data_IF_796562271762
#
_entry.id   IF_796562271762
#
_cell.length_a   1.000
_cell.length_b   1.000
_cell.length_c   1.000
_cell.angle_alpha   90.00
_cell.angle_beta   90.00
_cell.angle_gamma   90.00
#
_symmetry.space_group_name_H-M   'P 1'
#
loop_
_entity.id
_entity.type
_entity.pdbx_description
1 polymer ?
#
# COMPACT_ATOMS: atom_id res chain seq x y z
N UNK A 1 38.37 -11.54 -53.34
CA UNK A 1 38.46 -10.83 -51.04
C UNK A 1 36.76 -10.04 -51.45
N UNK A 2 35.69 -11.01 -50.83
CA UNK A 2 34.58 -10.07 -50.03
C UNK A 2 34.62 -10.81 -48.77
N UNK A 3 34.80 -10.31 -47.65
CA UNK A 3 34.66 -10.49 -46.13
C UNK A 3 32.89 -10.74 -46.12
N UNK A 4 32.45 -12.21 -45.72
CA UNK A 4 31.82 -12.68 -44.74
C UNK A 4 32.19 -12.79 -43.16
N UNK A 5 32.24 -11.51 -42.82
CA UNK A 5 32.59 -11.75 -41.16
C UNK A 5 31.63 -12.52 -40.68
N UNK A 6 31.35 -14.09 -40.36
CA UNK A 6 30.50 -14.72 -40.16
C UNK A 6 30.37 -14.66 -38.41
N UNK A 7 30.75 -14.06 -37.72
CA UNK A 7 31.17 -14.41 -36.60
C UNK A 7 29.86 -14.65 -35.45
N UNK A 8 28.94 -14.40 -36.00
CA UNK A 8 27.72 -14.29 -35.26
C UNK A 8 27.49 -16.26 -35.43
N UNK A 9 27.27 -16.49 -36.92
CA UNK A 9 26.89 -18.15 -37.22
C UNK A 9 28.20 -19.04 -36.78
N UNK A 10 29.50 -18.37 -36.56
CA UNK A 10 30.46 -19.37 -36.32
C UNK A 10 30.44 -19.47 -34.37
N UNK A 11 29.43 -18.32 -34.05
CA UNK A 11 29.26 -18.31 -32.46
C UNK A 11 27.94 -19.22 -32.06
N UNK A 12 27.18 -19.39 -32.95
CA UNK A 12 25.70 -19.46 -33.01
C UNK A 12 25.86 -21.38 -32.98
N UNK A 13 26.70 -21.54 -33.94
CA UNK A 13 27.17 -22.94 -34.58
C UNK A 13 28.02 -23.77 -34.82
N UNK A 14 29.10 -23.01 -33.40
CA UNK A 14 30.62 -23.14 -34.04
C UNK A 14 30.78 -24.43 -33.92
N UNK A 15 30.22 -25.43 -32.91
CA UNK A 15 30.52 -26.61 -33.00
C UNK A 15 30.16 -27.92 -33.94
N UNK A 16 28.98 -27.48 -34.56
CA UNK A 16 28.39 -27.82 -35.87
C UNK A 16 29.29 -27.64 -37.12
N UNK A 17 29.29 -26.36 -37.01
CA UNK A 17 30.71 -25.93 -38.38
C UNK A 17 31.86 -26.74 -38.13
N UNK A 18 32.37 -26.64 -36.77
CA UNK A 18 33.58 -27.30 -36.63
C UNK A 18 33.95 -28.53 -36.96
N UNK A 19 32.74 -29.17 -36.76
CA UNK A 19 33.13 -30.85 -36.86
C UNK A 19 32.48 -30.56 -38.53
N UNK A 20 31.91 -29.95 -39.75
CA UNK A 20 31.72 -30.55 -40.50
C UNK A 20 33.37 -29.95 -41.54
N UNK A 21 33.94 -29.43 -40.69
CA UNK A 21 35.08 -28.45 -41.43
C UNK A 21 36.68 -29.88 -41.30
N UNK A 22 36.25 -30.53 -39.76
CA UNK A 22 37.34 -31.70 -40.02
C UNK A 22 37.13 -32.91 -40.54
N UNK A 23 36.38 -32.87 -41.40
CA UNK A 23 35.81 -34.05 -42.34
C UNK A 23 35.98 -33.39 -44.02
N UNK A 24 37.04 -34.20 -44.77
CA UNK A 24 37.44 -33.15 -46.34
C UNK A 24 36.04 -33.75 -46.73
N UNK A 25 35.71 -34.74 -46.61
CA UNK A 25 34.50 -35.39 -47.89
C UNK A 25 33.75 -35.42 -46.63
N UNK A 26 32.63 -34.74 -46.64
CA UNK A 26 31.10 -34.54 -46.21
C UNK A 26 30.03 -34.98 -46.94
N UNK A 27 29.05 -35.88 -46.95
CA UNK A 27 28.23 -36.29 -47.14
C UNK A 27 27.12 -34.90 -47.33
N UNK A 28 26.96 -34.62 -49.08
CA UNK A 28 26.12 -33.24 -48.84
C UNK A 28 24.59 -33.54 -48.02
N UNK A 29 23.99 -33.70 -46.98
CA UNK A 29 22.66 -34.14 -45.94
C UNK A 29 22.67 -34.72 -44.83
N UNK A 30 23.82 -34.14 -43.84
CA UNK A 30 23.75 -33.88 -42.80
C UNK A 30 22.66 -33.18 -42.02
N UNK A 31 21.62 -33.88 -41.22
CA UNK A 31 20.51 -33.05 -40.78
C UNK A 31 21.15 -32.18 -39.75
N UNK A 32 21.39 -30.80 -39.28
CA UNK A 32 21.49 -30.15 -38.29
C UNK A 32 20.73 -29.75 -37.42
N UNK A 33 20.57 -30.10 -36.17
CA UNK A 33 19.60 -29.60 -35.00
C UNK A 33 18.93 -27.98 -35.09
N UNK A 34 18.13 -27.73 -35.19
CA UNK A 34 17.86 -25.98 -34.84
C UNK A 34 17.99 -25.45 -33.61
N UNK A 35 17.96 -26.29 -32.49
CA UNK A 35 18.04 -25.93 -31.21
C UNK A 35 19.44 -26.25 -30.81
N UNK A 36 20.67 -25.00 -30.07
CA UNK A 36 21.80 -25.60 -30.06
C UNK A 36 21.41 -25.68 -28.69
N UNK A 37 22.02 -27.07 -28.27
CA UNK A 37 22.51 -28.01 -26.73
C UNK A 37 23.82 -27.18 -26.17
N UNK A 38 23.05 -26.11 -24.58
CA UNK A 38 24.42 -25.72 -24.40
C UNK A 38 24.63 -27.20 -23.25
N UNK A 39 26.32 -27.57 -23.69
CA UNK A 39 27.19 -28.17 -22.85
C UNK A 39 27.00 -29.74 -22.81
N UNK A 40 27.97 -30.34 -23.94
CA UNK A 40 28.82 -31.20 -22.95
C UNK A 40 30.09 -31.70 -24.35
N UNK A 41 30.79 -30.66 -23.68
CA UNK A 41 32.46 -31.68 -24.17
C UNK A 41 32.47 -32.75 -24.11
N UNK A 42 32.97 -33.39 -24.51
CA UNK A 42 33.73 -34.69 -24.57
C UNK A 42 33.47 -35.74 -25.77
N UNK A 43 35.04 -36.12 -26.63
CA UNK A 43 35.37 -37.45 -26.92
C UNK A 43 34.56 -38.96 -27.10
N UNK A 44 34.87 -39.49 -27.83
CA UNK A 44 34.42 -40.66 -28.53
C UNK A 44 33.05 -40.83 -28.99
N UNK A 45 32.80 -40.64 -30.03
CA UNK A 45 32.35 -41.74 -31.32
C UNK A 45 31.27 -42.51 -31.08
N UNK A 46 30.50 -42.63 -29.91
CA UNK A 46 28.93 -43.56 -29.92
C UNK A 46 28.41 -42.71 -28.96
N UNK A 47 27.57 -42.04 -29.15
CA UNK A 47 26.69 -41.57 -28.02
C UNK A 47 24.98 -41.31 -29.15
N UNK A 48 23.82 -41.77 -27.83
CA UNK A 48 22.55 -41.47 -28.51
C UNK A 48 22.43 -40.18 -28.54
N UNK A 49 21.73 -40.09 -29.73
CA UNK A 49 20.81 -38.85 -30.18
C UNK A 49 20.14 -38.18 -29.11
N UNK A 50 20.18 -37.48 -28.02
CA UNK A 50 19.60 -36.59 -27.40
C UNK A 50 18.42 -36.12 -27.75
N UNK A 51 17.08 -36.76 -27.78
CA UNK A 51 16.21 -35.93 -28.54
C UNK A 51 15.64 -34.86 -27.89
N UNK A 52 14.76 -34.05 -28.99
CA UNK A 52 13.90 -32.56 -28.14
C UNK A 52 13.46 -32.39 -27.04
N UNK A 53 12.83 -33.81 -26.72
CA UNK A 53 12.00 -34.18 -25.84
C UNK A 53 12.90 -34.49 -24.46
N UNK A 54 14.31 -35.02 -24.62
CA UNK A 54 15.10 -35.57 -23.68
C UNK A 54 15.99 -33.99 -23.66
N UNK A 55 16.08 -32.90 -24.36
CA UNK A 55 16.72 -31.69 -24.06
C UNK A 55 16.23 -31.00 -23.09
N UNK A 56 14.39 -30.98 -23.56
CA UNK A 56 13.20 -30.41 -22.47
C UNK A 56 13.46 -31.36 -21.75
N UNK A 57 13.35 -32.53 -21.20
CA UNK A 57 13.54 -32.79 -19.95
C UNK A 57 14.51 -32.57 -18.92
N UNK A 58 16.24 -32.19 -19.89
CA UNK A 58 16.88 -32.14 -18.77
C UNK A 58 16.96 -30.64 -18.73
N UNK A 59 16.54 -29.95 -18.98
CA UNK A 59 16.10 -28.37 -18.75
C UNK A 59 14.85 -28.14 -18.01
N UNK A 60 14.18 -28.83 -17.57
CA UNK A 60 12.81 -28.72 -17.07
C UNK A 60 13.28 -28.94 -15.64
N UNK A 61 14.16 -30.42 -15.78
CA UNK A 61 14.70 -30.63 -14.25
C UNK A 61 15.58 -30.15 -13.44
N UNK A 62 16.77 -29.74 -14.85
CA UNK A 62 17.52 -28.27 -13.94
C UNK A 62 16.90 -26.83 -13.48
N UNK A 63 15.92 -26.43 -14.01
CA UNK A 63 14.88 -25.74 -13.25
C UNK A 63 14.08 -26.04 -12.32
N UNK A 64 13.56 -27.23 -12.35
CA UNK A 64 12.90 -27.77 -10.47
C UNK A 64 14.33 -27.80 -9.56
N UNK A 65 15.37 -28.25 -9.61
CA UNK A 65 16.30 -28.17 -8.55
C UNK A 65 16.90 -26.99 -8.35
N UNK A 66 16.60 -25.62 -9.07
CA UNK A 66 16.80 -24.65 -8.60
C UNK A 66 15.52 -23.90 -7.55
N UNK A 67 14.38 -24.34 -7.97
CA UNK A 67 13.06 -23.73 -7.45
C UNK A 67 12.68 -24.17 -6.27
N UNK A 68 13.27 -25.52 -5.95
CA UNK A 68 12.95 -26.58 -5.35
C UNK A 68 14.00 -26.21 -3.73
N UNK A 69 15.10 -25.09 -3.89
CA UNK A 69 16.08 -25.02 -3.22
C UNK A 69 15.37 -23.38 -2.17
N UNK A 70 14.65 -22.59 -3.53
CA UNK A 70 13.97 -21.69 -3.25
C UNK A 70 12.96 -21.39 -2.04
N UNK A 71 12.60 -20.05 -1.58
CA UNK A 71 11.32 -19.74 -1.23
C UNK A 71 10.39 -19.80 -2.55
N UNK A 72 9.30 -20.45 -2.85
CA UNK A 72 8.62 -19.52 -4.01
C UNK A 72 7.73 -18.77 -3.62
N UNK A 73 6.98 -17.72 -4.50
CA UNK A 73 6.05 -17.13 -5.01
C UNK A 73 4.99 -17.18 -5.68
N UNK A 74 3.99 -17.46 -6.02
CA UNK A 74 3.31 -17.64 -6.41
C UNK A 74 2.00 -16.62 -6.74
N UNK A 75 1.69 -16.16 -7.83
CA UNK A 75 1.13 -15.04 -9.19
C UNK A 75 0.40 -15.68 -9.79
N UNK A 76 -0.90 -15.73 -9.98
CA UNK A 76 -1.95 -16.08 -10.93
C UNK A 76 -2.15 -15.09 -11.70
N UNK A 77 -1.78 -15.00 -13.12
CA UNK A 77 -2.35 -13.75 -13.91
C UNK A 77 -3.88 -14.18 -13.96
N UNK A 78 -5.10 -13.54 -14.20
CA UNK A 78 -6.15 -14.19 -14.94
C UNK A 78 -6.84 -13.13 -15.44
N UNK A 79 -7.46 -13.48 -17.08
CA UNK A 79 -7.91 -12.68 -17.91
C UNK A 79 -9.32 -12.23 -17.69
N UNK A 80 -9.46 -11.07 -17.45
CA UNK A 80 -11.40 -10.74 -17.55
C UNK A 80 -11.77 -10.62 -18.07
N UNK A 81 -11.46 -10.87 -20.00
CA UNK A 81 -12.60 -10.78 -21.03
C UNK A 81 -11.59 -11.61 -22.25
N UNK A 82 -12.44 -12.34 -23.05
CA UNK A 82 -11.54 -12.78 -24.24
C UNK A 82 -11.43 -11.44 -25.44
N UNK A 83 -12.12 -10.40 -25.12
CA UNK A 83 -12.20 -9.38 -26.66
C UNK A 83 -11.12 -8.72 -26.10
N UNK A 84 -10.33 -8.18 -24.68
CA UNK A 84 -9.53 -7.62 -24.53
C UNK A 84 -9.65 -5.80 -24.12
N UNK A 85 -10.97 -5.98 -23.70
CA UNK A 85 -11.65 -4.48 -23.52
C UNK A 85 -11.77 -4.02 -22.12
N UNK A 86 -11.01 -2.89 -21.84
CA UNK A 86 -11.04 -2.47 -20.82
C UNK A 86 -12.03 -1.85 -19.96
N UNK A 87 -12.34 -2.26 -18.65
CA UNK A 87 -13.22 -2.49 -17.58
C UNK A 87 -14.26 -3.36 -17.88
N UNK A 88 -14.21 -4.42 -18.70
CA UNK A 88 -14.75 -5.38 -18.50
C UNK A 88 -14.59 -6.68 -18.00
N UNK A 89 -15.97 -7.65 -17.47
CA UNK A 89 -15.13 -8.58 -16.52
C UNK A 89 -16.05 -9.73 -17.50
N UNK A 90 -15.66 -10.46 -17.72
CA UNK A 90 -16.93 -11.84 -18.54
C UNK A 90 -16.48 -13.07 -17.82
N UNK A 91 -17.75 -13.51 -16.51
CA UNK A 91 -17.30 -14.57 -15.75
C UNK A 91 -17.01 -15.75 -16.41
N UNK A 92 -17.79 -16.53 -17.18
CA UNK A 92 -17.60 -17.64 -17.75
C UNK A 92 -15.83 -17.56 -18.25
N UNK A 93 -15.39 -16.82 -18.35
CA UNK A 93 -13.71 -17.07 -18.89
C UNK A 93 -13.00 -16.61 -17.92
N UNK A 94 -13.70 -16.04 -16.40
CA UNK A 94 -12.81 -15.79 -15.77
C UNK A 94 -12.97 -17.53 -14.91
N UNK A 95 -14.13 -17.83 -14.48
CA UNK A 95 -14.56 -18.99 -13.99
C UNK A 95 -13.80 -20.23 -14.39
N UNK A 96 -13.95 -20.23 -15.68
CA UNK A 96 -12.92 -21.55 -16.41
C UNK A 96 -11.22 -21.56 -16.21
N UNK A 97 -10.60 -20.21 -15.64
CA UNK A 97 -9.30 -20.28 -15.50
C UNK A 97 -8.88 -20.06 -14.02
N UNK A 98 -9.97 -19.85 -13.58
CA UNK A 98 -10.00 -20.27 -11.68
C UNK A 98 -10.10 -21.51 -11.70
N UNK A 99 -10.98 -22.51 -12.35
CA UNK A 99 -10.60 -23.93 -12.19
C UNK A 99 -9.48 -24.63 -13.06
N UNK A 100 -9.06 -24.44 -14.34
CA UNK A 100 -7.67 -25.10 -15.23
C UNK A 100 -6.76 -24.82 -14.08
N UNK A 101 -6.81 -23.26 -13.60
CA UNK A 101 -5.20 -23.11 -12.52
C UNK A 101 -5.54 -23.68 -11.06
N UNK A 102 -6.73 -24.37 -10.89
CA UNK A 102 -6.84 -24.79 -9.67
C UNK A 102 -6.95 -24.09 -8.67
N UNK A 103 -7.43 -22.61 -8.72
CA UNK A 103 -7.29 -21.86 -7.63
C UNK A 103 -7.85 -22.42 -6.05
N UNK A 104 -9.41 -22.50 -7.04
CA UNK A 104 -10.40 -22.44 -5.05
C UNK A 104 -9.97 -24.16 -4.69
N UNK A 105 -9.09 -25.28 -5.58
CA UNK A 105 -9.06 -26.55 -5.20
C UNK A 105 -7.74 -26.13 -4.05
N UNK A 106 -6.46 -24.82 -4.46
CA UNK A 106 -5.86 -24.52 -3.84
C UNK A 106 -6.01 -23.84 -2.33
N UNK A 107 -6.92 -23.21 -2.43
CA UNK A 107 -7.93 -22.66 -1.20
C UNK A 107 -8.49 -23.19 -0.22
N UNK A 108 -8.97 -24.43 -1.04
CA UNK A 108 -9.35 -25.29 0.08
C UNK A 108 -8.80 -26.46 0.65
N UNK A 109 -7.43 -26.71 0.17
CA UNK A 109 -6.76 -27.86 0.50
C UNK A 109 -6.10 -26.27 1.78
N UNK A 110 -5.84 -24.99 1.18
CA UNK A 110 -5.20 -24.73 2.23
C UNK A 110 -6.33 -24.03 3.47
N UNK A 111 -7.72 -23.81 3.37
CA UNK A 111 -8.70 -24.11 4.43
C UNK A 111 -8.46 -25.14 4.96
N UNK A 112 -8.66 -26.25 4.57
CA UNK A 112 -8.93 -27.29 5.24
C UNK A 112 -7.57 -27.80 5.94
N UNK A 113 -6.32 -27.36 5.92
CA UNK A 113 -5.29 -27.90 6.35
C UNK A 113 -4.33 -26.60 7.74
N UNK A 114 -3.19 -26.44 8.07
CA UNK A 114 -2.78 -25.85 8.53
C UNK A 114 -1.23 -25.01 7.48
N UNK A 115 -1.77 -24.30 6.83
CA UNK A 115 -0.67 -23.34 5.64
C UNK A 115 0.41 -22.63 6.41
N UNK A 116 0.13 -22.26 7.65
CA UNK A 116 1.07 -21.50 8.70
C UNK A 116 1.98 -22.44 9.53
N UNK A 117 3.23 -22.38 9.51
CA UNK A 117 3.81 -23.08 10.23
C UNK A 117 5.25 -22.23 11.05
N UNK A 118 5.23 -22.52 12.29
CA UNK A 118 6.07 -21.18 12.73
C UNK A 118 6.91 -21.99 14.06
N UNK A 119 8.03 -21.74 14.01
CA UNK A 119 8.76 -22.59 15.35
C UNK A 119 8.15 -22.20 16.91
N UNK A 120 7.96 -22.62 17.55
CA UNK A 120 7.48 -21.96 19.15
C UNK A 120 8.06 -21.07 19.73
N UNK A 121 9.85 -20.59 19.50
CA UNK A 121 10.16 -19.68 19.90
C UNK A 121 9.85 -18.50 19.22
N UNK A 122 9.75 -18.45 17.76
CA UNK A 122 9.07 -17.45 16.75
C UNK A 122 7.57 -16.83 17.24
N UNK A 123 6.53 -18.53 17.68
CA UNK A 123 5.35 -17.72 17.76
C UNK A 123 5.23 -16.91 19.47
N UNK A 124 6.66 -17.99 20.34
CA UNK A 124 5.93 -16.65 21.77
C UNK A 124 6.32 -15.64 21.52
N UNK A 125 7.87 -14.92 21.06
CA UNK A 125 8.10 -13.52 20.73
C UNK A 125 7.36 -13.00 20.14
N UNK A 126 6.48 -13.50 18.63
CA UNK A 126 5.81 -12.68 18.20
C UNK A 126 4.35 -12.15 18.95
N UNK A 127 3.96 -13.37 19.93
CA UNK A 127 2.55 -13.33 20.23
C UNK A 127 2.17 -13.55 21.83
N UNK A 128 3.35 -12.95 22.58
CA UNK A 128 3.65 -13.26 24.11
C UNK A 128 2.55 -12.26 24.45
N UNK A 129 2.61 -11.06 23.96
CA UNK A 129 1.59 -10.09 24.76
C UNK A 129 0.37 -10.17 24.85
N UNK A 130 -0.16 -10.95 24.02
CA UNK A 130 -1.79 -11.54 23.84
C UNK A 130 -2.14 -12.17 24.90
N UNK A 131 -1.17 -12.99 25.73
CA UNK A 131 -1.34 -13.74 27.09
C UNK A 131 -1.56 -12.96 28.20
N UNK A 132 -1.87 -12.49 29.63
CA UNK A 132 -1.38 -12.22 31.04
C UNK A 132 -0.31 -12.55 31.06
N UNK A 133 0.78 -11.41 31.06
CA UNK A 133 2.18 -11.73 31.51
C UNK A 133 2.60 -12.81 32.63
N UNK A 134 1.42 -12.38 33.82
CA UNK A 134 1.72 -13.45 35.04
C UNK A 134 1.24 -14.75 34.91
N UNK A 135 0.45 -14.87 34.02
CA UNK A 135 0.62 -16.56 33.85
C UNK A 135 1.75 -17.30 32.49
N UNK A 136 2.44 -16.41 32.08
CA UNK A 136 3.53 -17.08 31.22
C UNK A 136 4.91 -17.10 31.85
N UNK A 137 5.59 -18.46 31.71
CA UNK A 137 6.42 -18.52 32.40
C UNK A 137 7.68 -17.80 31.99
N UNK A 138 7.83 -17.90 30.45
CA UNK A 138 8.75 -17.21 29.46
C UNK A 138 10.58 -17.80 29.95
N UNK A 139 10.42 -19.04 29.95
CA UNK A 139 12.01 -19.69 30.15
C UNK A 139 12.27 -21.27 29.03
N UNK A 140 13.13 -21.11 28.23
CA UNK A 140 12.94 -21.99 27.53
C UNK A 140 12.65 -23.53 27.47
N UNK A 141 12.70 -23.88 28.39
CA UNK A 141 11.81 -25.32 28.46
C UNK A 141 10.52 -25.32 28.77
N UNK A 142 9.57 -24.13 29.11
CA UNK A 142 8.26 -24.29 28.96
C UNK A 142 8.00 -23.15 27.85
N UNK A 143 8.86 -23.01 26.80
CA UNK A 143 7.91 -22.59 25.47
C UNK A 143 7.07 -23.43 25.07
N UNK A 144 6.60 -24.36 24.94
CA UNK A 144 5.67 -25.26 24.24
C UNK A 144 4.35 -24.77 25.08
N UNK A 145 4.67 -25.44 26.68
CA UNK A 145 2.97 -24.21 27.49
C UNK A 145 2.78 -23.15 27.18
N UNK A 146 3.59 -22.42 27.13
CA UNK A 146 3.37 -21.10 26.89
C UNK A 146 2.94 -20.58 25.84
N UNK A 147 3.19 -21.52 24.61
CA UNK A 147 2.66 -21.39 23.11
C UNK A 147 1.10 -21.93 22.84
N UNK A 148 0.45 -23.16 24.07
CA UNK A 148 -0.52 -23.28 24.32
C UNK A 148 -1.39 -22.50 25.00
N UNK A 149 -0.99 -22.01 26.27
CA UNK A 149 -1.64 -21.02 26.90
C UNK A 149 -1.63 -19.97 26.22
N UNK A 150 -1.35 -19.13 25.60
CA UNK A 150 -1.31 -18.28 24.34
C UNK A 150 -2.61 -18.75 23.60
N UNK A 151 -2.71 -19.46 22.80
CA UNK A 151 -3.63 -19.93 21.69
C UNK A 151 -5.06 -20.34 22.79
N UNK A 152 -4.81 -21.02 23.56
CA UNK A 152 -6.00 -21.09 24.52
C UNK A 152 -6.48 -19.77 24.85
N UNK A 153 -6.28 -19.22 25.44
CA UNK A 153 -6.49 -17.56 25.49
C UNK A 153 -6.97 -16.42 24.31
N UNK A 154 -6.51 -16.84 23.48
CA UNK A 154 -7.28 -16.25 22.30
C UNK A 154 -8.46 -16.83 21.49
N UNK A 155 -8.33 -18.24 21.97
CA UNK A 155 -9.97 -18.78 21.59
C UNK A 155 -10.71 -19.05 22.28
N UNK A 156 -10.58 -18.70 23.74
CA UNK A 156 -11.11 -18.02 24.49
C UNK A 156 -12.35 -16.89 24.27
N UNK A 157 -11.06 -15.70 23.70
CA UNK A 157 -11.55 -14.49 23.58
C UNK A 157 -12.62 -14.59 22.10
N UNK A 158 -12.06 -15.82 21.40
CA UNK A 158 -12.70 -15.58 19.84
C UNK A 158 -14.41 -16.35 19.92
N UNK A 159 -14.36 -16.97 20.99
CA UNK A 159 -15.79 -17.95 21.39
C UNK A 159 -16.61 -16.71 21.99
N UNK A 160 -16.14 -16.23 22.79
CA UNK A 160 -17.23 -14.64 23.28
C UNK A 160 -17.85 -13.90 22.06
N UNK A 161 -17.40 -13.72 20.77
CA UNK A 161 -17.30 -12.95 19.57
C UNK A 161 -18.40 -13.30 18.41
N UNK A 162 -18.73 -14.53 18.81
CA UNK A 162 -20.21 -15.23 18.01
C UNK A 162 -19.71 -15.32 16.37
N UNK A 163 -18.64 -15.04 15.73
CA UNK A 163 -18.62 -14.76 14.34
C UNK A 163 -17.41 -15.71 13.66
N UNK A 164 -17.49 -16.89 13.48
CA UNK A 164 -16.03 -17.11 12.94
C UNK A 164 -16.72 -18.83 11.51
N UNK A 165 -17.02 -17.71 10.34
CA UNK A 165 -17.09 -18.20 9.20
C UNK A 165 -16.03 -19.13 8.33
N UNK A 166 -14.60 -18.77 9.29
CA UNK A 166 -13.32 -19.69 9.03
C UNK A 166 -13.07 -20.58 9.99
N UNK A 167 -12.52 -21.47 9.61
CA UNK A 167 -11.56 -22.35 10.63
C UNK A 167 -10.43 -22.14 11.26
N UNK A 168 -11.07 -21.91 12.42
CA UNK A 168 -9.65 -21.58 13.84
C UNK A 168 -8.87 -22.44 14.38
N UNK A 169 -8.69 -23.81 13.35
CA UNK A 169 -8.13 -24.58 14.24
C UNK A 169 -6.94 -24.79 14.10
N UNK A 170 -5.46 -25.23 15.28
CA UNK A 170 -4.86 -25.33 15.32
C UNK A 170 -3.92 -26.72 15.95
N UNK A 171 -2.60 -27.26 15.73
CA UNK A 171 -2.08 -28.11 15.83
C UNK A 171 -0.62 -28.14 16.38
N UNK A 172 -0.17 -29.19 17.49
CA UNK A 172 0.72 -28.67 18.40
C UNK A 172 2.20 -29.95 17.52
N UNK A 173 3.36 -29.50 16.57
CA UNK A 173 4.05 -30.93 16.98
C UNK A 173 5.42 -30.87 17.38
N UNK A 174 5.84 -31.40 17.11
CA UNK A 174 7.13 -31.92 17.69
C UNK A 174 7.85 -30.56 17.77
N UNK A 175 8.32 -29.05 17.14
CA UNK A 175 9.41 -28.31 16.90
C UNK A 175 8.56 -27.10 16.82
N UNK A 176 7.34 -27.08 15.99
CA UNK A 176 6.46 -25.97 15.21
C UNK A 176 4.65 -25.98 15.60
N UNK A 177 4.45 -24.96 15.47
CA UNK A 177 3.29 -25.04 15.81
C UNK A 177 2.49 -24.98 14.52
N UNK A 178 1.15 -25.36 14.13
CA UNK A 178 0.63 -25.27 12.30
C UNK A 178 -0.64 -24.87 13.12
N UNK A 179 -0.94 -23.78 12.04
CA UNK A 179 -2.09 -22.81 12.47
C UNK A 179 -2.66 -22.40 11.43
N UNK A 180 -4.44 -22.57 11.29
CA UNK A 180 -5.60 -22.37 10.01
C UNK A 180 -4.98 -20.98 9.63
N UNK A 181 -5.26 -20.54 8.77
CA UNK A 181 -5.57 -19.15 8.29
C UNK A 181 -6.26 -18.33 9.08
N UNK A 182 -7.37 -18.72 9.40
CA UNK A 182 -8.41 -18.49 10.35
C UNK A 182 -8.25 -17.89 11.92
N UNK A 183 -7.54 -18.59 12.42
CA UNK A 183 -6.57 -18.66 13.95
C UNK A 183 -5.58 -17.72 13.52
N UNK A 184 -4.46 -17.62 12.80
CA UNK A 184 -3.83 -16.89 12.49
C UNK A 184 -4.07 -15.51 12.15
N UNK A 185 -5.14 -15.16 11.67
CA UNK A 185 -5.83 -13.99 11.27
C UNK A 185 -6.43 -13.23 12.61
N UNK A 186 -7.00 -13.83 13.33
CA UNK A 186 -7.46 -13.11 14.27
C UNK A 186 -6.04 -12.81 15.65
N UNK A 187 -5.67 -13.96 15.95
CA UNK A 187 -3.50 -13.77 16.60
C UNK A 187 -3.49 -12.53 15.58
N UNK A 188 -3.09 -11.90 14.60
CA UNK A 188 -2.68 -10.81 14.10
C UNK A 188 -3.23 -9.42 14.45
N UNK A 189 -5.00 -9.67 14.17
CA UNK A 189 -5.70 -8.31 14.52
C UNK A 189 -5.65 -8.01 16.00
N UNK A 190 -5.73 -9.36 16.89
CA UNK A 190 -5.32 -9.01 18.56
C UNK A 190 -4.44 -8.40 18.83
N UNK A 191 -3.11 -8.52 17.82
CA UNK A 191 -2.12 -8.26 18.22
C UNK A 191 -1.90 -6.60 17.85
N UNK A 192 -2.62 -6.21 16.90
CA UNK A 192 -2.56 -4.76 16.37
C UNK A 192 -3.32 -4.23 17.41
N UNK A 193 -4.63 -4.61 17.48
CA UNK A 193 -5.82 -4.05 18.57
C UNK A 193 -4.70 -3.88 20.40
N UNK A 194 -4.29 -4.98 20.51
CA UNK A 194 -3.56 -4.99 21.58
C UNK A 194 -2.18 -3.54 21.64
N UNK A 195 -1.59 -3.54 20.63
CA UNK A 195 -0.72 -2.48 20.45
C UNK A 195 -1.13 -1.16 20.57
N UNK A 196 -2.26 -0.59 19.83
CA UNK A 196 -2.56 0.49 19.28
C UNK A 196 -3.39 0.85 20.51
N UNK A 197 -4.22 -0.62 21.72
CA UNK A 197 -4.54 0.29 22.87
C UNK A 197 -3.78 0.74 23.67
N UNK A 198 -2.68 0.41 23.77
CA UNK A 198 -1.14 0.12 24.41
C UNK A 198 -0.92 1.77 24.47
N UNK A 199 -0.36 2.03 22.95
CA UNK A 199 -0.24 3.71 22.15
C UNK A 199 -1.03 4.12 22.72
N UNK A 200 -2.40 4.01 22.60
CA UNK A 200 -3.20 5.27 23.13
C UNK A 200 -3.48 5.22 24.11
N UNK A 201 -3.02 4.60 25.33
CA UNK A 201 -3.07 4.79 26.75
C UNK A 201 -1.36 5.74 27.01
N UNK A 202 -0.45 5.32 26.50
CA UNK A 202 0.46 5.95 26.53
C UNK A 202 0.62 7.58 26.12
N UNK A 203 -0.01 7.63 24.87
CA UNK A 203 -0.52 9.17 24.45
C UNK A 203 -1.72 9.48 25.05
N UNK A 204 -2.77 8.74 25.48
CA UNK A 204 -3.57 9.73 26.74
C UNK A 204 -3.37 10.38 27.60
N UNK A 205 -2.08 9.47 28.25
CA UNK A 205 -1.50 9.84 29.73
C UNK A 205 -0.56 10.88 29.42
N UNK A 206 0.23 10.90 28.68
CA UNK A 206 1.10 12.39 28.35
C UNK A 206 -0.07 13.40 27.92
N UNK A 207 -0.47 13.52 26.80
CA UNK A 207 -1.38 14.23 26.45
C UNK A 207 -1.97 15.21 27.55
N UNK A 208 -2.63 14.46 28.60
CA UNK A 208 -3.05 14.62 29.73
C UNK A 208 -2.09 15.50 30.86
N UNK A 209 -1.10 15.01 31.09
CA UNK A 209 0.21 15.38 31.91
C UNK A 209 0.59 16.76 30.95
N UNK A 210 0.80 16.63 30.01
CA UNK A 210 1.35 17.92 29.58
C UNK A 210 0.48 18.78 29.31
N UNK A 211 -0.91 18.81 29.35
CA UNK A 211 -2.22 19.79 29.32
C UNK A 211 -2.23 20.31 30.70
N UNK A 212 -1.59 19.47 31.70
CA UNK A 212 -1.33 19.97 33.06
C UNK A 212 -0.45 20.71 33.22
N UNK A 213 0.53 20.67 32.44
CA UNK A 213 1.99 20.78 33.17
C UNK A 213 2.19 22.22 32.22
N UNK A 214 1.03 22.22 31.28
CA UNK A 214 1.41 23.61 30.55
C UNK A 214 0.19 24.80 30.71
N UNK A 215 -1.10 24.18 32.04
CA UNK A 215 -2.20 24.66 32.26
C UNK A 215 -1.54 26.18 33.21
N UNK A 216 -0.31 25.87 34.03
CA UNK A 216 -0.07 27.08 34.94
C UNK A 216 0.23 28.25 34.22
N UNK A 217 1.04 28.01 32.95
CA UNK A 217 1.47 29.08 31.86
C UNK A 217 0.64 29.54 31.33
N UNK A 218 -0.42 28.65 30.51
CA UNK A 218 -1.51 29.43 30.09
C UNK A 218 -2.76 30.41 30.91
N UNK A 219 -2.64 29.54 32.23
CA UNK A 219 -3.31 31.00 32.77
C UNK A 219 -3.03 32.09 33.07
N UNK A 220 -1.54 31.89 33.55
CA UNK A 220 -0.87 33.33 33.64
C UNK A 220 -0.63 34.23 32.26
N UNK A 221 -0.78 33.96 31.08
CA UNK A 221 -0.86 34.02 29.99
C UNK A 221 -2.21 34.84 29.75
N UNK A 222 -3.18 33.91 30.53
CA UNK A 222 -4.56 34.26 30.20
C UNK A 222 -5.19 35.66 31.48
N UNK A 223 -4.23 35.59 32.13
CA UNK A 223 -4.51 36.90 33.18
C UNK A 223 -4.00 37.92 32.80
N UNK A 224 -2.57 37.77 32.00
CA UNK A 224 -2.21 38.94 31.17
C UNK A 224 -3.00 39.42 30.49
N UNK A 225 -3.52 39.12 29.68
CA UNK A 225 -4.56 39.20 28.80
C UNK A 225 -5.80 39.85 28.93
N UNK A 226 -6.63 39.32 30.20
CA UNK A 226 -7.49 39.90 30.67
C UNK A 226 -7.10 41.38 31.47
N UNK A 227 -5.92 41.81 31.70
CA UNK A 227 -5.48 42.92 32.43
C UNK A 227 -5.28 43.62 31.19
N UNK A 228 -4.06 43.30 30.20
CA UNK A 228 -4.46 44.13 28.92
C UNK A 228 -6.12 44.54 27.94
N UNK A 229 -6.87 43.98 28.26
CA UNK A 229 -8.10 44.14 28.16
C UNK A 229 -8.92 45.05 28.97
N UNK A 230 -8.54 45.01 29.77
CA UNK A 230 -9.44 46.20 30.88
C UNK A 230 -8.47 47.27 30.53
N UNK A 231 -7.00 47.53 30.05
CA UNK A 231 -6.33 49.00 30.06
C UNK A 231 -6.74 49.72 28.17
N UNK A 232 -7.63 48.37 27.86
CA UNK A 232 -7.59 49.46 26.35
C UNK A 232 -8.85 49.91 26.06
N UNK A 233 -9.75 50.25 26.92
CA UNK A 233 -10.38 51.25 27.18
C UNK A 233 -10.56 52.65 27.12
N UNK A 234 -9.46 52.83 27.53
CA UNK A 234 -9.27 54.06 27.48
C UNK A 234 -8.47 55.23 26.36
N UNK A 235 -8.23 54.77 24.99
CA UNK A 235 -7.92 55.58 23.85
C UNK A 235 -8.04 54.90 22.68
N UNK A 236 -9.03 54.83 22.23
CA UNK A 236 -9.68 55.03 20.71
C UNK A 236 -9.85 56.76 19.91
N UNK A 237 -8.33 56.70 19.58
CA UNK A 237 -8.24 57.64 18.10
C UNK A 237 -8.60 57.04 16.98
N UNK A 238 -9.57 57.31 16.09
CA UNK A 238 -9.71 56.60 14.64
C UNK A 238 -8.22 57.04 13.50
N UNK A 239 -7.35 56.13 13.10
CA UNK A 239 -6.64 56.41 12.25
C UNK A 239 -6.75 54.99 11.48
N UNK A 240 -7.12 55.08 9.84
CA UNK A 240 -6.69 53.87 9.19
C UNK A 240 -5.79 53.62 8.43
N UNK A 241 -5.45 52.78 8.44
CA UNK A 241 -4.50 52.03 7.93
C UNK A 241 -4.70 50.56 7.71
N UNK A 242 -4.30 49.79 6.25
CA UNK A 242 -4.80 48.83 5.71
C UNK A 242 -4.37 47.69 6.40
N UNK A 243 -5.33 46.76 6.59
CA UNK A 243 -5.65 45.38 7.87
C UNK A 243 -4.62 44.37 6.65
N UNK A 244 -2.95 44.11 7.03
CA UNK A 244 -1.91 43.39 6.96
C UNK A 244 -2.32 41.94 7.49
N UNK A 245 -2.85 41.16 7.29
CA UNK A 245 -3.04 39.63 8.19
C UNK A 245 -1.77 39.43 8.59
N UNK A 246 -2.15 38.98 10.18
CA UNK A 246 -0.83 38.88 10.76
C UNK A 246 -0.51 37.23 10.15
N UNK A 247 0.87 37.39 10.09
CA UNK A 247 1.61 36.12 9.86
C UNK A 247 1.46 34.85 10.73
N UNK A 248 1.03 33.78 10.38
CA UNK A 248 0.75 32.43 11.22
C UNK A 248 1.78 32.52 12.12
N UNK A 249 1.63 32.15 13.86
CA UNK A 249 2.30 31.68 15.01
C UNK A 249 3.17 30.37 14.36
N UNK A 250 4.44 30.05 14.88
CA UNK A 250 5.39 28.81 14.60
C UNK A 250 4.18 27.77 15.43
N UNK A 251 4.62 26.62 14.98
CA UNK A 251 3.74 25.47 15.39
C UNK A 251 4.49 25.56 16.65
N UNK A 252 3.92 24.86 17.94
CA UNK A 252 4.30 24.86 18.92
C UNK A 252 4.81 23.29 18.90
N UNK A 253 6.00 23.35 19.62
CA UNK A 253 6.44 21.50 19.44
C UNK A 253 7.62 21.75 18.45
N UNK A 254 8.37 22.91 17.59
CA UNK A 254 9.73 22.83 17.33
C UNK A 254 10.24 23.86 18.07
N UNK A 255 11.60 23.61 18.71
CA UNK A 255 12.43 24.39 19.63
C UNK A 255 13.27 25.51 19.07
N UNK A 256 12.69 26.49 18.87
CA UNK A 256 13.17 27.59 18.49
C UNK A 256 14.77 27.67 17.51
N UNK A 257 15.30 27.50 16.52
CA UNK A 257 16.35 27.48 16.34
C UNK A 257 17.74 27.33 17.39
N UNK A 258 18.79 27.13 17.48
CA UNK A 258 19.72 27.15 18.57
C UNK A 258 20.37 28.48 18.29
N UNK A 259 20.74 30.06 18.39
CA UNK A 259 21.41 30.92 17.41
C UNK A 259 22.74 30.33 17.66
N UNK A 260 22.98 29.64 18.14
CA UNK A 260 24.91 29.25 17.77
C UNK A 260 24.54 28.25 16.82
N UNK A 261 23.19 27.25 16.15
CA UNK A 261 23.54 26.52 15.25
C UNK A 261 23.23 27.32 13.92
N UNK A 262 24.20 28.17 13.42
CA UNK A 262 24.33 28.80 11.97
C UNK A 262 24.72 27.06 11.22
N UNK A 263 23.66 26.83 10.41
CA UNK A 263 24.04 25.94 9.46
C UNK A 263 24.87 26.36 8.42
N UNK A 264 26.22 25.40 8.11
CA UNK A 264 27.00 25.48 7.52
C UNK A 264 26.78 25.74 5.80
N UNK A 265 27.18 27.18 5.80
CA UNK A 265 26.65 27.52 4.26
C UNK A 265 27.19 26.98 3.32
N UNK A 266 28.23 26.43 3.44
CA UNK A 266 28.81 25.13 2.76
C UNK A 266 28.29 24.17 2.46
N UNK A 267 27.67 23.22 3.76
CA UNK A 267 26.70 22.02 3.67
C UNK A 267 25.40 22.44 3.26
N UNK A 268 24.91 23.95 3.16
CA UNK A 268 23.91 24.41 2.42
C UNK A 268 24.31 24.14 1.16
N UNK A 269 25.27 24.58 0.20
CA UNK A 269 25.48 24.86 -0.95
C UNK A 269 25.79 23.43 -1.74
N UNK A 270 26.98 22.42 -0.67
CA UNK A 270 27.01 20.87 -0.86
C UNK A 270 25.46 20.17 -1.19
N UNK A 271 24.44 20.61 -0.21
CA UNK A 271 23.46 19.94 -0.90
C UNK A 271 22.23 20.55 -1.49
N UNK A 272 22.63 21.51 -1.73
CA UNK A 272 21.75 22.22 -3.19
C UNK A 272 22.15 21.49 -4.28
N UNK A 273 23.81 22.05 -4.55
CA UNK A 273 24.50 20.70 -5.73
C UNK A 273 23.72 19.62 -5.82
N UNK A 274 23.59 18.77 -4.45
CA UNK A 274 23.73 16.64 -4.61
C UNK A 274 21.98 17.15 -5.34
N UNK A 275 21.06 18.16 -4.81
CA UNK A 275 19.86 17.98 -5.24
C UNK A 275 19.37 18.71 -6.26
N UNK A 276 20.26 19.42 -7.42
CA UNK A 276 20.26 20.51 -8.02
C UNK A 276 19.01 21.72 -7.95
N UNK A 277 19.25 22.25 -6.71
CA UNK A 277 18.20 23.23 -6.28
C UNK A 277 18.93 24.25 -6.29
N UNK A 278 18.78 25.39 -6.88
CA UNK A 278 18.84 26.90 -7.14
C UNK A 278 18.89 27.72 -5.59
N UNK A 279 18.99 28.03 -5.24
CA UNK A 279 19.09 29.22 -3.78
C UNK A 279 18.82 30.08 -4.26
N UNK A 280 19.37 30.48 -5.64
CA UNK A 280 18.71 32.31 -5.99
C UNK A 280 17.57 31.86 -6.97
N UNK A 281 16.87 31.16 -7.20
CA UNK A 281 15.82 30.55 -7.73
C UNK A 281 14.97 29.40 -7.38
N UNK A 282 14.54 29.43 -5.83
CA UNK A 282 13.45 28.24 -5.53
C UNK A 282 12.54 28.17 -6.64
N UNK A 283 11.78 27.00 -6.55
CA UNK A 283 11.22 26.14 -7.92
C UNK A 283 9.68 26.88 -7.65
N UNK A 284 8.72 27.38 -8.20
CA UNK A 284 7.85 27.91 -7.86
C UNK A 284 6.92 27.00 -7.07
N UNK A 285 6.15 27.77 -6.36
CA UNK A 285 5.45 26.87 -5.05
C UNK A 285 4.09 26.73 -6.32
N UNK A 286 3.56 25.64 -6.46
CA UNK A 286 2.36 24.89 -7.08
C UNK A 286 1.63 25.87 -6.40
N UNK A 287 0.17 26.12 -7.53
CA UNK A 287 -0.71 27.30 -6.63
C UNK A 287 -1.64 26.12 -5.81
N UNK A 288 -2.26 27.04 -4.44
CA UNK A 288 -3.03 26.60 -4.06
C UNK A 288 -4.26 25.99 -4.49
N UNK A 289 -4.28 24.42 -4.29
CA UNK A 289 -5.59 23.97 -4.36
C UNK A 289 -6.66 24.44 -3.82
N UNK A 290 -8.01 24.61 -4.18
CA UNK A 290 -8.97 25.09 -3.78
C UNK A 290 -9.49 23.61 -2.93
N UNK A 291 -10.65 23.63 -1.84
CA UNK A 291 -10.78 22.75 -1.37
C UNK A 291 -11.79 22.92 -0.44
N UNK A 292 -12.61 22.03 -0.23
CA UNK A 292 -14.15 22.20 0.90
C UNK A 292 -13.46 21.77 2.36
N UNK A 293 -13.86 21.71 3.40
CA UNK A 293 -13.80 21.27 5.07
C UNK A 293 -15.07 20.43 4.96
N UNK A 294 -15.09 19.13 5.59
CA UNK A 294 -16.32 18.02 5.72
C UNK A 294 -15.59 17.46 7.22
N UNK A 295 -16.44 17.77 8.47
CA UNK A 295 -16.15 17.68 10.03
C UNK A 295 -14.49 18.17 9.47
N UNK A 296 -13.21 17.27 10.12
CA UNK A 296 -11.87 17.83 10.09
C UNK A 296 -10.94 17.07 8.94
N UNK A 297 -11.66 17.19 7.96
CA UNK A 297 -10.93 16.54 6.58
C UNK A 297 -11.01 17.56 5.48
N UNK A 298 -9.64 17.67 5.08
CA UNK A 298 -9.69 18.59 4.15
C UNK A 298 -9.84 18.03 2.65
N UNK A 299 -11.13 17.87 1.56
CA UNK A 299 -11.37 17.06 0.62
C UNK A 299 -10.83 18.68 -0.73
N UNK A 300 -10.51 17.81 -1.59
CA UNK A 300 -9.55 18.56 -2.42
C UNK A 300 -11.09 17.93 -3.72
N UNK A 301 -10.83 19.34 -5.42
CA UNK A 301 -11.24 18.46 -6.09
C UNK A 301 -11.72 17.57 -7.30
N UNK A 302 -12.21 17.24 -8.16
CA UNK A 302 -13.04 16.86 -8.17
C UNK A 302 -13.93 16.44 -6.53
N UNK A 303 -14.77 16.33 -6.75
CA UNK A 303 -16.01 15.44 -5.73
C UNK A 303 -17.24 15.38 -5.87
N UNK A 304 -17.65 13.92 -5.91
CA UNK A 304 -19.36 13.90 -5.90
C UNK A 304 -20.06 13.95 -4.58
N UNK A 305 -20.89 14.49 -4.91
CA UNK A 305 -22.03 15.26 -4.12
C UNK A 305 -23.37 14.38 -4.47
N UNK A 306 -24.22 14.61 -3.51
CA UNK A 306 -25.87 14.89 -3.70
C UNK A 306 -26.84 15.59 -3.50
N UNK A 307 -27.47 16.29 -4.37
CA UNK A 307 -28.60 17.23 -4.18
C UNK A 307 -29.74 17.61 -3.30
N UNK A 308 -29.58 18.24 -1.93
CA UNK A 308 -30.71 17.89 -1.11
C UNK A 308 -31.92 18.57 -1.77
N UNK A 309 -31.86 19.61 -2.50
CA UNK A 309 -33.18 19.91 -2.99
C UNK A 309 -32.97 20.86 -4.78
N UNK A 310 -34.24 20.84 -5.21
CA UNK A 310 -33.83 20.92 -6.52
C UNK A 310 -33.39 22.47 -7.05
N UNK A 311 -32.38 22.67 -8.03
CA UNK A 311 -31.45 24.16 -8.24
C UNK A 311 -31.77 24.18 -10.14
N UNK A 312 -32.04 25.65 -10.61
CA UNK A 312 -32.58 26.67 -9.37
C UNK A 312 -33.73 26.65 -9.43
N UNK A 313 -34.52 27.24 -8.22
CA UNK A 313 -35.92 27.12 -7.85
C UNK A 313 -36.63 27.67 -8.44
N UNK A 314 -36.61 28.68 -9.74
CA UNK A 314 -37.16 29.55 -10.48
C UNK A 314 -37.05 29.10 -11.93
N UNK A 315 -37.88 28.39 -12.47
CA UNK A 315 -37.53 27.50 -13.52
C UNK A 315 -39.08 28.50 -14.57
N UNK A 316 -39.25 29.60 -15.29
CA UNK A 316 -39.88 30.00 -16.28
C UNK A 316 -39.68 30.15 -17.40
N UNK A 317 -38.53 28.85 -17.61
CA UNK A 317 -38.04 28.46 -19.48
C UNK A 317 -37.78 27.08 -19.05
N UNK A 318 -37.52 26.85 -20.38
CA UNK A 318 -37.01 25.47 -20.93
C UNK A 318 -35.12 24.91 -20.38
N UNK A 319 -35.09 25.64 -19.09
CA UNK A 319 -33.46 25.28 -18.71
C UNK A 319 -33.64 24.21 -17.85
N UNK A 320 -32.45 23.75 -18.15
CA UNK A 320 -31.79 22.38 -17.10
C UNK A 320 -31.84 22.42 -16.24
N UNK A 321 -32.48 21.59 -15.31
CA UNK A 321 -32.83 21.52 -14.05
C UNK A 321 -31.93 20.63 -12.94
N UNK A 322 -31.38 20.82 -11.74
CA UNK A 322 -30.45 19.86 -10.97
C UNK A 322 -31.52 19.30 -9.95
N UNK A 323 -32.23 17.89 -10.10
CA UNK A 323 -33.57 17.36 -9.16
C UNK A 323 -32.31 17.01 -7.81
N UNK A 324 -33.83 17.14 -7.17
CA UNK A 324 -34.05 16.67 -5.69
C UNK A 324 -32.77 14.90 -5.56
N UNK A 325 -31.83 14.72 -5.26
CA UNK A 325 -31.33 13.13 -4.94
C UNK A 325 -29.99 12.80 -5.86
N UNK A 326 -30.34 13.76 -7.10
CA UNK A 326 -29.30 13.38 -7.99
C UNK A 326 -28.04 13.73 -7.55
N UNK A 327 -26.94 12.95 -8.18
CA UNK A 327 -25.82 12.45 -7.48
C UNK A 327 -24.81 13.49 -8.72
N UNK A 328 -24.04 14.92 -8.57
CA UNK A 328 -22.87 15.60 -9.35
C UNK A 328 -21.78 15.92 -9.02
N UNK A 329 -21.15 16.18 -10.14
CA UNK A 329 -19.64 16.51 -9.60
C UNK A 329 -19.42 17.78 -9.12
N UNK A 330 -18.98 18.11 -8.04
CA UNK A 330 -18.38 19.44 -7.82
C UNK A 330 -16.99 19.42 -8.46
N UNK A 331 -16.77 20.53 -9.15
CA UNK A 331 -15.72 20.31 -9.49
C UNK A 331 -14.74 21.74 -9.12
N UNK A 332 -14.98 22.74 -8.27
CA UNK A 332 -13.99 23.72 -7.60
C UNK A 332 -14.62 24.52 -6.76
N UNK A 333 -14.65 25.36 -6.50
CA UNK A 333 -15.32 26.66 -5.61
C UNK A 333 -15.55 27.68 -6.48
N UNK A 334 -17.08 28.21 -6.57
CA UNK A 334 -17.45 29.23 -7.28
C UNK A 334 -16.73 30.40 -7.01
N UNK A 335 -16.80 31.64 -7.64
CA UNK A 335 -16.23 32.80 -7.35
C UNK A 335 -17.65 33.53 -6.63
N UNK A 336 -18.74 33.14 -6.51
CA UNK A 336 -19.87 33.40 -5.64
C UNK A 336 -20.26 32.91 -4.32
N UNK A 337 -20.05 34.00 -3.47
CA UNK A 337 -19.06 33.03 -2.17
C UNK A 337 -20.79 32.32 -1.24
N UNK A 338 -20.29 31.32 -0.71
CA UNK A 338 -21.41 30.01 -0.39
C UNK A 338 -21.72 29.32 -1.83
N UNK A 339 -21.52 29.48 -2.67
CA UNK A 339 -21.67 28.37 -4.14
C UNK A 339 -20.22 27.52 -4.54
N UNK A 340 -20.40 26.39 -4.94
CA UNK A 340 -19.72 25.79 -5.53
C UNK A 340 -19.74 25.35 -7.34
N UNK A 341 -19.43 24.81 -7.44
CA UNK A 341 -19.11 24.83 -9.07
C UNK A 341 -19.22 23.35 -9.67
N UNK A 342 -20.58 23.21 -9.90
CA UNK A 342 -21.24 21.92 -10.50
C UNK A 342 -21.41 21.03 -12.16
N UNK A 343 -20.82 20.63 -12.39
CA UNK A 343 -20.73 20.08 -13.64
C UNK A 343 -21.80 18.55 -14.01
N UNK A 344 -22.73 18.80 -14.97
CA UNK A 344 -23.54 18.15 -14.66
C UNK A 344 -24.10 18.09 -16.23
N UNK A 345 -24.38 16.90 -17.18
CA UNK A 345 -24.78 17.31 -18.59
C UNK A 345 -23.88 17.75 -19.22
N UNK A 346 -22.74 18.49 -18.93
CA UNK A 346 -21.80 19.16 -19.76
C UNK A 346 -22.05 20.79 -19.67
N UNK A 347 -23.00 21.04 -18.81
CA UNK A 347 -23.03 22.42 -17.88
C UNK A 347 -22.66 22.35 -16.98
N UNK A 348 -22.53 23.71 -16.42
CA UNK A 348 -21.56 24.29 -15.16
C UNK A 348 -22.45 25.09 -14.65
N UNK A 349 -22.84 24.74 -13.02
CA UNK A 349 -24.18 25.05 -12.16
C UNK A 349 -23.25 25.76 -10.96
N UNK A 350 -23.65 26.92 -10.78
CA UNK A 350 -22.87 27.45 -9.48
C UNK A 350 -23.90 27.09 -8.58
N UNK A 351 -24.10 25.76 -7.68
CA UNK A 351 -24.72 25.78 -6.31
C UNK A 351 -24.58 26.09 -5.49
N UNK A 352 -25.42 26.68 -4.19
CA UNK A 352 -24.99 27.27 -2.83
C UNK A 352 -24.75 25.58 -2.07
N UNK A 353 -23.50 25.69 -1.34
CA UNK A 353 -22.65 24.29 -0.72
C UNK A 353 -23.98 24.02 -0.11
N UNK A 354 -25.72 24.39 0.65
CA UNK A 354 -26.28 24.27 1.73
C UNK A 354 -27.27 23.07 0.76
N UNK A 355 -26.98 23.17 -0.78
CA UNK A 355 -28.22 22.07 -1.52
C UNK A 355 -27.39 20.74 -1.74
N UNK A 356 -25.97 20.97 -1.25
CA UNK A 356 -24.97 19.77 -1.49
C UNK A 356 -24.76 18.69 -0.73
N UNK A 357 -24.99 17.36 -0.18
CA UNK A 357 -24.56 16.75 0.83
C UNK A 357 -23.23 15.76 0.02
N UNK A 358 -22.26 15.39 0.80
CA UNK A 358 -21.24 14.50 0.45
C UNK A 358 -21.92 13.26 0.73
N UNK A 359 -21.73 12.11 -0.33
CA UNK A 359 -22.41 11.06 -0.79
C UNK A 359 -21.18 10.30 0.58
N UNK A 360 -21.63 9.98 1.39
CA UNK A 360 -21.08 9.21 2.00
C UNK A 360 -21.08 7.53 1.66
N UNK A 361 -19.74 6.88 1.40
CA UNK A 361 -19.78 5.65 1.05
C UNK A 361 -20.20 5.20 2.15
N UNK A 362 -21.19 4.16 1.80
CA UNK A 362 -22.30 3.08 2.40
C UNK A 362 -20.58 2.31 2.59
N UNK A 363 -20.31 2.04 3.57
CA UNK A 363 -19.17 0.92 3.62
C UNK A 363 -20.23 -0.63 4.12
N UNK A 364 -20.70 -1.00 2.80
CA UNK A 364 -21.04 -2.27 2.49
C UNK A 364 -19.93 -3.35 2.66
#
# INVERSE_FOLDING_TARGET
>A
KHNCNFGFATHLFGSELKALYSVENVPRGVSFRISPTSHTDLLNGDEPVSTLTQDFHTRLDNLLRTLVHARPHFVRCIRSNSQETPNRYDRGTVVRQIRSLQVLETVNLMAGGYPHRMRFKAFNARYRLLAPFARLHRTDEKVTDDCHLILQYVVDLISKQHNTLVSTSWALGKRHIFLSEGIRQHLEKLRTNTRQKAATLIQSTWRGWHCRYRWAALRREKEHKTNATSNTLTNRTPIGGAIARPRPQPIAGTPPPDPNEKCDAKIIQQTCNLFGLDLERPPPVPPSRSYTVSGNTKLGYPQTRVMKMSYPEDCNGDGQVLMKGETVLVVGASHRRGHLIVEHKHCTFHVPFQFLELKQSVNI
#
